data_IF_206608151188
#
_entry.id   IF_206608151188
#
_cell.length_a   1.000
_cell.length_b   1.000
_cell.length_c   1.000
_cell.angle_alpha   90.00
_cell.angle_beta   90.00
_cell.angle_gamma   90.00
#
_symmetry.space_group_name_H-M   'P 1'
#
loop_
_entity.id
_entity.type
_entity.pdbx_description
1 polymer ?
#
# COMPACT_ATOMS: atom_id res chain seq x y z
N UNK A 1 19.00 -9.44 -4.71
CA UNK A 1 18.65 -8.17 -3.71
C UNK A 1 18.90 -7.22 -4.89
N UNK A 2 17.88 -6.49 -5.35
CA UNK A 2 18.05 -5.22 -6.03
C UNK A 2 17.95 -4.29 -5.53
N UNK A 3 19.40 -3.72 -4.51
CA UNK A 3 19.46 -2.86 -3.50
C UNK A 3 19.42 -1.39 -4.69
N UNK A 4 20.48 -1.77 -5.59
CA UNK A 4 20.77 -0.20 -6.78
C UNK A 4 19.74 0.35 -7.54
N UNK A 5 19.00 -0.74 -8.00
CA UNK A 5 17.20 -0.34 -8.77
C UNK A 5 16.74 0.37 -7.99
N UNK A 6 16.46 -0.01 -6.30
CA UNK A 6 15.35 1.24 -5.62
C UNK A 6 16.17 2.53 -5.19
N UNK A 7 17.56 2.30 -4.74
CA UNK A 7 18.11 3.34 -4.47
C UNK A 7 18.17 4.79 -5.76
N UNK A 8 18.32 4.11 -6.90
CA UNK A 8 17.87 5.17 -8.26
C UNK A 8 16.58 5.45 -8.58
N UNK A 9 15.76 5.01 -8.42
CA UNK A 9 14.38 4.91 -8.33
C UNK A 9 13.60 5.82 -7.20
N UNK A 10 14.61 5.59 -5.85
CA UNK A 10 14.30 6.54 -4.86
C UNK A 10 14.67 8.37 -4.66
N UNK A 11 15.69 7.61 -5.56
CA UNK A 11 17.00 9.06 -5.75
C UNK A 11 15.89 10.14 -6.85
N UNK A 12 15.99 9.14 -8.13
CA UNK A 12 15.01 10.28 -8.95
C UNK A 12 13.58 10.42 -8.53
N UNK A 13 12.75 10.24 -7.74
CA UNK A 13 11.33 10.71 -7.06
C UNK A 13 12.32 11.96 -6.10
N UNK A 14 13.19 11.67 -5.39
CA UNK A 14 13.92 12.85 -4.72
C UNK A 14 14.07 14.10 -5.30
N UNK A 15 14.73 13.88 -6.37
CA UNK A 15 14.89 14.96 -7.64
C UNK A 15 13.81 15.51 -8.40
N UNK A 16 13.10 14.78 -8.55
CA UNK A 16 11.32 15.21 -9.44
C UNK A 16 10.77 16.21 -8.02
N UNK A 17 10.86 16.10 -7.05
CA UNK A 17 10.35 16.40 -5.82
C UNK A 17 10.79 18.26 -5.74
N UNK A 18 12.23 18.01 -5.98
CA UNK A 18 13.22 19.09 -5.24
C UNK A 18 13.12 20.10 -6.38
N UNK A 19 13.52 19.45 -7.67
CA UNK A 19 13.97 20.48 -8.61
C UNK A 19 12.94 20.22 -9.56
N UNK A 20 11.87 19.57 -9.98
CA UNK A 20 11.40 19.39 -10.94
C UNK A 20 9.61 20.12 -10.53
N UNK A 21 8.90 19.33 -9.73
CA UNK A 21 7.99 20.25 -8.67
C UNK A 21 8.07 21.51 -8.07
N UNK A 22 9.14 22.44 -8.02
CA UNK A 22 9.73 23.47 -7.29
C UNK A 22 8.84 24.42 -8.55
N UNK A 23 9.36 24.26 -9.84
CA UNK A 23 9.23 25.04 -11.64
C UNK A 23 8.02 24.88 -11.83
N UNK A 24 7.80 26.12 -12.52
CA UNK A 24 6.67 26.10 -13.45
C UNK A 24 6.78 25.98 -14.88
N UNK A 25 8.15 26.57 -15.19
CA UNK A 25 8.72 26.59 -16.80
C UNK A 25 10.00 25.82 -16.52
N UNK A 26 9.83 25.18 -18.14
CA UNK A 26 11.10 24.63 -18.56
C UNK A 26 12.28 25.05 -18.41
N UNK A 27 12.55 26.49 -18.65
CA UNK A 27 14.32 26.96 -18.15
C UNK A 27 14.55 27.27 -16.86
N UNK A 28 13.58 27.25 -15.72
CA UNK A 28 14.08 27.07 -14.34
C UNK A 28 13.78 25.94 -14.26
N UNK A 29 13.44 24.74 -14.43
CA UNK A 29 13.95 23.75 -14.07
C UNK A 29 15.37 22.90 -14.88
N UNK A 30 15.55 23.49 -15.62
CA UNK A 30 16.72 22.92 -16.80
C UNK A 30 18.01 23.78 -16.11
N UNK A 31 17.64 24.87 -15.49
CA UNK A 31 18.92 25.98 -14.59
C UNK A 31 18.82 24.99 -13.06
N UNK A 32 17.58 24.71 -12.42
CA UNK A 32 17.89 23.90 -11.31
C UNK A 32 18.53 22.12 -10.87
N UNK A 33 19.58 22.17 -11.69
CA UNK A 33 20.06 20.79 -11.50
C UNK A 33 20.74 20.53 -10.51
N UNK A 34 20.56 19.18 -9.93
CA UNK A 34 21.40 18.73 -8.77
C UNK A 34 23.15 18.21 -9.63
N UNK A 35 24.26 18.39 -8.91
CA UNK A 35 25.29 18.51 -8.71
C UNK A 35 25.68 17.29 -9.67
N UNK A 36 25.08 15.91 -9.21
CA UNK A 36 25.06 14.82 -9.13
C UNK A 36 24.56 14.05 -10.71
N UNK A 37 23.87 15.06 -11.03
CA UNK A 37 23.12 14.64 -12.66
C UNK A 37 24.01 15.74 -13.53
N UNK A 38 24.28 14.31 -14.80
CA UNK A 38 24.64 15.41 -16.15
C UNK A 38 23.86 16.06 -16.69
N UNK A 39 24.30 17.07 -17.18
CA UNK A 39 23.37 17.89 -17.84
C UNK A 39 22.04 17.38 -19.03
N UNK A 40 22.93 16.71 -19.83
CA UNK A 40 21.99 15.98 -20.59
C UNK A 40 20.65 15.10 -20.23
N UNK A 41 21.33 14.04 -19.10
CA UNK A 41 20.71 13.09 -18.21
C UNK A 41 19.55 14.00 -17.79
N UNK A 42 19.97 15.27 -17.31
CA UNK A 42 19.05 16.15 -16.42
C UNK A 42 17.81 16.85 -17.56
N UNK A 43 18.20 16.97 -18.68
CA UNK A 43 17.17 17.84 -19.80
C UNK A 43 16.40 16.56 -20.21
N UNK A 44 16.95 15.01 -20.75
CA UNK A 44 16.22 14.03 -21.04
C UNK A 44 15.48 13.69 -19.93
N UNK A 45 15.32 13.77 -18.40
CA UNK A 45 14.93 13.45 -17.54
C UNK A 45 13.51 14.52 -17.32
N UNK A 46 13.49 15.88 -17.33
CA UNK A 46 12.63 17.31 -17.60
C UNK A 46 11.77 16.55 -18.73
N UNK A 47 12.08 16.21 -19.98
CA UNK A 47 12.02 15.87 -21.27
C UNK A 47 10.45 14.85 -20.59
N UNK A 48 10.97 14.11 -20.08
CA UNK A 48 10.30 12.49 -19.76
C UNK A 48 9.54 12.92 -19.10
N UNK A 49 9.42 13.50 -17.70
CA UNK A 49 8.57 13.78 -16.99
C UNK A 49 7.49 14.99 -17.62
N UNK A 50 7.49 15.84 -18.57
CA UNK A 50 7.06 16.82 -19.23
C UNK A 50 5.97 15.64 -20.41
N UNK A 51 6.23 14.75 -20.94
CA UNK A 51 5.55 13.84 -21.78
C UNK A 51 4.23 13.30 -21.27
N UNK A 52 2.94 13.40 -21.93
CA UNK A 52 2.34 12.80 -21.52
C UNK A 52 2.10 11.17 -20.98
N UNK A 53 2.56 10.55 -21.50
CA UNK A 53 3.12 9.35 -20.81
C UNK A 53 3.44 9.11 -19.59
N UNK A 54 4.51 9.80 -19.17
CA UNK A 54 5.38 10.48 -17.64
C UNK A 54 4.26 10.80 -17.03
N UNK A 55 2.96 11.78 -17.56
CA UNK A 55 2.25 12.48 -16.62
C UNK A 55 1.20 11.70 -16.11
N UNK A 56 0.57 10.39 -17.33
CA UNK A 56 -0.59 9.91 -16.99
C UNK A 56 -0.20 8.82 -16.22
N UNK A 57 1.05 8.09 -16.05
CA UNK A 57 1.48 7.43 -15.43
C UNK A 57 2.03 7.75 -13.61
N UNK A 58 2.40 8.65 -13.58
CA UNK A 58 2.45 9.35 -12.42
C UNK A 58 1.02 9.67 -11.94
N UNK A 59 -0.18 10.02 -12.45
CA UNK A 59 -1.62 10.43 -11.99
C UNK A 59 -1.92 8.84 -11.77
N UNK A 60 -1.90 7.74 -12.10
CA UNK A 60 -2.63 7.05 -12.05
C UNK A 60 -1.86 5.91 -10.88
N UNK A 61 -0.53 6.15 -10.89
CA UNK A 61 0.15 5.89 -9.43
C UNK A 61 -0.77 6.45 -8.09
N UNK A 62 -0.58 7.39 -8.33
CA UNK A 62 -1.02 8.36 -6.90
C UNK A 62 -2.56 8.00 -6.84
N UNK A 63 -3.52 7.99 -8.12
CA UNK A 63 -5.04 7.31 -7.87
C UNK A 63 -4.91 5.71 -7.38
N UNK A 64 -4.28 4.96 -7.54
CA UNK A 64 -3.74 3.74 -7.32
C UNK A 64 -3.86 3.53 -5.66
N UNK A 65 -2.47 4.47 -5.28
CA UNK A 65 -2.15 5.01 -3.79
C UNK A 65 -3.09 5.41 -3.11
N UNK A 66 -4.39 5.98 -3.45
CA UNK A 66 -5.12 6.45 -2.65
C UNK A 66 -6.27 5.46 -2.46
N UNK A 67 -6.61 4.67 -3.67
CA UNK A 67 -7.30 3.54 -3.31
C UNK A 67 -6.70 2.22 -2.60
N UNK A 68 -5.36 2.38 -1.98
CA UNK A 68 -4.95 1.89 -0.92
C UNK A 68 -5.16 1.91 0.46
N UNK A 69 -6.73 1.41 0.51
CA UNK A 69 -6.78 1.97 2.29
C UNK A 69 -6.24 0.80 2.96
N UNK A 70 -6.60 -0.71 3.31
CA UNK A 70 -6.53 -1.50 4.06
C UNK A 70 -5.14 -2.04 3.99
N UNK A 71 -4.06 -1.93 4.81
CA UNK A 71 -2.69 -2.52 4.86
C UNK A 71 -2.62 -3.33 5.76
N UNK A 72 -1.79 -4.31 5.74
CA UNK A 72 -1.49 -5.56 6.77
C UNK A 72 -0.46 -4.63 7.80
N UNK A 73 -0.86 -5.64 9.27
CA UNK A 73 -0.12 -5.69 10.31
C UNK A 73 1.44 -6.53 10.15
N UNK A 74 1.08 -7.43 9.18
CA UNK A 74 1.99 -8.33 9.48
C UNK A 74 3.47 -8.55 9.42
N UNK A 75 4.02 -7.20 8.98
CA UNK A 75 5.27 -6.92 9.01
C UNK A 75 6.03 -7.17 7.14
N UNK A 76 7.27 -7.84 8.13
CA UNK A 76 7.73 -8.50 6.97
C UNK A 76 7.26 -10.42 7.04
N UNK A 77 6.11 -10.56 7.87
CA UNK A 77 6.11 -12.07 8.12
C UNK A 77 4.94 -12.15 6.73
N UNK A 78 5.46 -13.79 5.59
CA UNK A 78 4.15 -13.33 4.78
C UNK A 78 3.03 -14.33 5.71
N UNK A 79 1.83 -14.35 4.51
CA UNK A 79 0.36 -14.73 5.00
C UNK A 79 0.79 -16.79 5.12
N UNK A 80 1.40 -17.03 4.16
CA UNK A 80 2.09 -18.48 4.81
C UNK A 80 2.34 -18.96 5.83
N UNK A 81 3.54 -18.19 6.09
CA UNK A 81 4.19 -18.15 7.83
C UNK A 81 3.45 -18.05 8.41
N UNK A 82 2.34 -17.05 8.54
CA UNK A 82 0.99 -16.79 9.54
C UNK A 82 0.23 -17.86 9.59
N UNK A 83 -0.18 -18.36 8.50
CA UNK A 83 -0.89 -19.67 8.73
C UNK A 83 -0.42 -20.82 9.10
N UNK A 84 0.75 -20.85 8.75
CA UNK A 84 1.47 -22.48 9.20
C UNK A 84 2.16 -22.06 10.52
N UNK A 85 2.32 -20.74 11.34
CA UNK A 85 2.56 -20.93 12.61
C UNK A 85 1.10 -20.78 13.71
N UNK A 86 0.08 -20.42 12.69
CA UNK A 86 -1.28 -20.47 13.56
C UNK A 86 -1.73 -22.21 13.24
N UNK A 87 -1.27 -22.69 12.34
CA UNK A 87 -2.01 -23.98 12.09
C UNK A 87 -0.98 -24.95 13.06
N UNK A 88 0.14 -24.87 13.61
CA UNK A 88 0.94 -25.20 14.52
C UNK A 88 0.58 -25.17 16.06
N UNK A 89 0.36 -23.83 16.36
CA UNK A 89 -0.58 -23.26 17.36
C UNK A 89 -2.05 -23.96 17.87
N UNK A 90 -2.73 -24.10 17.13
CA UNK A 90 -4.09 -24.07 16.73
C UNK A 90 -4.46 -25.91 16.60
N UNK A 91 -3.48 -26.61 15.78
CA UNK A 91 -4.01 -27.77 15.07
C UNK A 91 -4.62 -27.61 13.82
N UNK A 92 -5.27 -26.60 13.65
CA UNK A 92 -6.11 -26.04 12.81
C UNK A 92 -5.89 -25.25 11.52
N UNK A 93 -5.86 -25.09 10.48
CA UNK A 93 -5.31 -24.24 9.30
C UNK A 93 -6.37 -23.13 9.78
N UNK A 94 -6.00 -22.16 9.68
CA UNK A 94 -6.98 -20.50 9.58
C UNK A 94 -7.63 -20.55 8.39
N UNK A 95 -8.80 -20.09 8.56
CA UNK A 95 -9.55 -19.61 7.41
C UNK A 95 -9.04 -18.47 6.31
N UNK A 96 -9.85 -17.42 5.69
CA UNK A 96 -9.17 -16.71 5.16
C UNK A 96 -10.01 -15.49 6.22
N UNK A 97 -10.86 -15.11 6.60
CA UNK A 97 -11.35 -14.73 7.82
C UNK A 97 -10.30 -14.10 8.68
N UNK A 98 -10.57 -15.60 9.25
CA UNK A 98 -9.50 -15.67 10.43
C UNK A 98 -8.30 -14.93 10.14
N UNK A 99 -7.28 -14.98 9.32
CA UNK A 99 -6.11 -14.52 8.58
C UNK A 99 -6.22 -13.33 8.42
N UNK A 100 -7.21 -12.56 7.76
CA UNK A 100 -7.43 -11.24 8.03
C UNK A 100 -7.53 -10.60 9.38
N UNK A 101 -8.01 -11.19 10.06
CA UNK A 101 -8.44 -10.34 11.17
C UNK A 101 -6.99 -10.42 11.83
N UNK A 102 -6.43 -11.76 11.92
CA UNK A 102 -4.73 -12.24 12.71
C UNK A 102 -3.91 -10.85 11.80
N UNK A 103 -3.93 -10.37 10.68
CA UNK A 103 -2.81 -9.87 9.45
C UNK A 103 -3.49 -8.48 9.43
N UNK A 104 -4.95 -7.95 9.69
CA UNK A 104 -4.94 -6.32 9.65
C UNK A 104 -5.27 -6.21 10.88
N UNK A 105 -5.26 -6.51 11.98
CA UNK A 105 -5.59 -5.90 13.33
C UNK A 105 -3.98 -5.49 14.13
N UNK A 106 -3.83 -4.79 15.00
CA UNK A 106 -2.49 -4.83 15.57
C UNK A 106 -2.31 -5.40 17.28
N UNK A 107 -1.54 -5.87 17.56
CA UNK A 107 -0.98 -5.96 18.66
C UNK A 107 -2.18 -6.44 20.01
N UNK A 108 -2.49 -5.16 20.39
CA UNK A 108 -3.32 -4.55 20.82
C UNK A 108 -4.56 -4.81 20.97
N UNK A 109 -5.00 -5.41 19.70
CA UNK A 109 -6.59 -5.68 19.62
C UNK A 109 -6.90 -5.09 18.53
N UNK A 110 -6.58 -3.99 17.83
CA UNK A 110 -7.55 -2.37 17.52
C UNK A 110 -7.00 -2.61 16.22
N UNK A 111 -8.34 -2.73 15.01
CA UNK A 111 -8.31 -2.62 13.77
C UNK A 111 -7.25 -1.71 13.06
N UNK A 112 -6.60 -2.02 12.12
CA UNK A 112 -5.69 -1.01 11.46
C UNK A 112 -6.08 0.51 10.92
N UNK A 113 -7.46 0.10 10.81
CA UNK A 113 -8.47 1.56 10.39
C UNK A 113 -9.96 0.74 10.30
N UNK A 114 -10.86 2.48 10.27
CA UNK A 114 -12.43 1.88 10.20
C UNK A 114 -12.62 1.04 8.78
N UNK A 115 -11.87 0.95 8.06
CA UNK A 115 -12.45 -0.14 6.81
C UNK A 115 -12.19 -1.30 7.15
N UNK A 116 -10.96 -1.49 7.49
CA UNK A 116 -11.03 -3.10 8.51
C UNK A 116 -11.35 -3.85 9.79
N UNK A 117 -11.98 -2.19 10.44
CA UNK A 117 -12.87 -3.20 11.20
C UNK A 117 -14.03 -3.50 10.75
N UNK A 118 -14.64 -2.32 9.74
CA UNK A 118 -16.00 -2.52 9.33
C UNK A 118 -16.04 -4.19 8.25
N UNK A 119 -14.74 -4.44 7.63
CA UNK A 119 -14.77 -6.02 7.36
C UNK A 119 -14.81 -7.05 8.60
N UNK A 120 -14.18 -6.48 9.14
CA UNK A 120 -13.88 -7.47 10.26
C UNK A 120 -15.09 -7.84 11.15
N UNK A 121 -16.10 -6.92 11.32
CA UNK A 121 -17.42 -6.65 11.99
C UNK A 121 -18.47 -7.58 10.93
N UNK A 122 -18.46 -7.14 9.23
CA UNK A 122 -19.06 -7.86 8.15
C UNK A 122 -19.12 -9.43 8.56
N UNK A 123 -17.96 -9.79 8.72
CA UNK A 123 -17.38 -11.32 8.78
C UNK A 123 -18.50 -11.73 9.80
N UNK A 124 -18.38 -11.17 11.00
CA UNK A 124 -19.15 -11.46 11.86
C UNK A 124 -20.88 -11.67 11.81
N UNK A 125 -21.56 -10.53 10.96
CA UNK A 125 -22.35 -11.12 10.61
C UNK A 125 -22.98 -11.84 9.12
N UNK A 126 -21.88 -12.35 8.57
CA UNK A 126 -22.26 -13.41 8.12
C UNK A 126 -22.12 -14.90 8.43
N UNK A 127 -22.09 -14.61 9.87
CA UNK A 127 -23.16 -15.93 11.00
C UNK A 127 -24.55 -15.45 10.67
N UNK A 128 -25.19 -16.09 10.39
CA UNK A 128 -26.94 -16.18 9.73
C UNK A 128 -27.32 -15.39 10.52
N UNK A 129 -27.97 -13.83 10.45
CA UNK A 129 -28.98 -13.80 11.49
C UNK A 129 -30.25 -14.23 10.95
N UNK A 130 -30.90 -14.82 12.84
CA UNK A 130 -32.04 -15.47 12.66
C UNK A 130 -31.70 -17.04 13.56
N UNK A 131 -31.51 -17.36 13.93
CA UNK A 131 -31.79 -18.44 14.84
C UNK A 131 -31.67 -17.83 16.43
N UNK A 132 -32.56 -16.88 16.30
CA UNK A 132 -33.36 -16.12 17.30
C UNK A 132 -34.75 -16.25 17.32
N UNK A 133 -35.03 -17.48 17.12
CA UNK A 133 -36.92 -17.88 17.59
C UNK A 133 -36.96 -19.85 18.06
N UNK A 134 -36.34 -19.93 19.19
CA UNK A 134 -36.44 -21.00 20.02
C UNK A 134 -37.15 -20.52 21.22
N UNK A 135 -38.54 -20.88 21.31
CA UNK A 135 -38.76 -20.39 23.08
C UNK A 135 -40.17 -19.80 23.30
N UNK A 136 -40.97 -20.23 22.45
CA UNK A 136 -42.53 -19.63 22.83
C UNK A 136 -43.45 -20.83 21.84
N UNK A 137 -44.18 -21.39 22.79
CA UNK A 137 -44.87 -22.57 21.93
C UNK A 137 -44.47 -24.04 21.54
N UNK A 138 -43.93 -24.65 22.57
CA UNK A 138 -44.55 -26.26 23.12
C UNK A 138 -44.55 -26.28 24.36
#
# INVERSE_FOLDING_TARGET
MKALGKKWKDFKSGLKKKHYDAHNTYEDRLADRDSRVLPEQWKQLIEYWDTEEGQTRSLRSKSNRSKQITTHTAGSRSFARIREEKRKEKGVVPTRAELFKITHVHKNGDPMNEECANKIAADCYCLPSLCSSLLSMC
#
